data_IF_645776920186
#
_entry.id   IF_645776920186
#
_cell.length_a   1.000
_cell.length_b   1.000
_cell.length_c   1.000
_cell.angle_alpha   90.00
_cell.angle_beta   90.00
_cell.angle_gamma   90.00
#
_symmetry.space_group_name_H-M   'P 1'
#
loop_
_entity.id
_entity.type
_entity.pdbx_description
1 polymer ?
#
# COMPACT_ATOMS: atom_id res chain seq x y z
N UNK A 1 8.44 -40.35 18.22
CA UNK A 1 9.14 -39.76 17.05
C UNK A 1 7.51 -40.18 16.65
N UNK A 2 6.64 -38.83 15.58
CA UNK A 2 5.65 -39.23 14.78
C UNK A 2 6.04 -40.15 13.79
N UNK A 3 5.26 -40.90 12.86
CA UNK A 3 5.60 -41.45 11.79
C UNK A 3 5.22 -40.77 11.02
N UNK A 4 5.86 -40.48 9.65
CA UNK A 4 5.55 -39.42 8.63
C UNK A 4 4.30 -39.35 7.94
N UNK A 5 3.59 -40.56 7.80
CA UNK A 5 1.97 -40.37 7.76
C UNK A 5 1.24 -39.47 8.93
N UNK A 6 1.35 -39.31 10.35
CA UNK A 6 0.96 -38.58 11.21
C UNK A 6 1.41 -37.20 10.98
N UNK A 7 2.02 -36.73 10.71
CA UNK A 7 2.95 -35.88 10.05
C UNK A 7 2.20 -34.97 9.44
N UNK A 8 1.90 -36.10 8.25
CA UNK A 8 1.62 -35.22 6.69
C UNK A 8 -0.17 -35.12 6.91
N UNK A 9 -1.02 -36.12 8.25
CA UNK A 9 -2.44 -35.77 8.62
C UNK A 9 -2.26 -35.01 9.39
N UNK A 10 -1.52 -34.25 9.94
CA UNK A 10 -1.35 -33.46 11.38
C UNK A 10 -1.64 -31.98 10.16
N UNK A 11 -0.51 -31.93 9.10
CA UNK A 11 -0.55 -30.54 8.53
C UNK A 11 -1.82 -30.78 7.54
N UNK A 12 -2.39 -31.79 6.88
CA UNK A 12 -3.98 -31.81 6.06
C UNK A 12 -5.22 -30.85 7.36
N UNK A 13 -5.06 -31.24 8.67
CA UNK A 13 -5.80 -30.95 9.31
C UNK A 13 -5.65 -29.45 10.09
N UNK A 14 -4.46 -28.91 9.74
CA UNK A 14 -3.88 -27.46 10.23
C UNK A 14 -4.04 -26.81 9.10
N UNK A 15 -3.76 -27.41 8.33
CA UNK A 15 -3.86 -26.33 6.85
C UNK A 15 -4.90 -26.89 5.58
N UNK A 16 -6.19 -26.39 6.10
CA UNK A 16 -7.17 -27.03 5.14
C UNK A 16 -7.04 -26.21 3.67
N UNK A 17 -7.65 -27.30 2.54
CA UNK A 17 -7.42 -26.24 1.25
C UNK A 17 -8.89 -25.76 1.23
N UNK A 18 -8.49 -23.98 0.42
CA UNK A 18 -8.79 -23.42 0.72
C UNK A 18 -8.00 -22.15 1.49
N UNK A 19 -7.09 -22.22 2.35
CA UNK A 19 -6.31 -21.41 2.83
C UNK A 19 -5.34 -20.42 1.78
N UNK A 20 -5.13 -19.13 1.99
CA UNK A 20 -4.44 -18.51 1.57
C UNK A 20 -3.07 -18.75 1.61
N UNK A 21 -2.21 -18.93 1.02
CA UNK A 21 -0.64 -18.48 0.80
C UNK A 21 0.02 -17.47 0.76
N UNK A 22 0.87 -17.11 1.54
CA UNK A 22 1.54 -15.84 0.71
C UNK A 22 3.07 -16.23 0.53
N UNK A 23 3.90 -16.43 -0.74
CA UNK A 23 5.00 -16.50 -0.49
C UNK A 23 6.12 -15.65 -0.43
N UNK A 24 7.19 -15.79 0.87
CA UNK A 24 7.80 -15.07 1.42
C UNK A 24 8.99 -15.00 0.12
N UNK A 25 10.05 -15.92 0.39
CA UNK A 25 10.99 -16.02 -0.79
C UNK A 25 11.43 -17.43 -0.85
N UNK A 26 12.13 -17.56 -2.15
CA UNK A 26 12.20 -18.67 -2.70
C UNK A 26 14.07 -18.74 -2.93
N UNK A 27 14.49 -19.96 -2.32
CA UNK A 27 15.59 -20.53 -2.41
C UNK A 27 16.53 -21.15 -3.54
N UNK A 28 15.42 -20.89 -5.21
CA UNK A 28 15.47 -21.39 -6.04
C UNK A 28 14.91 -20.31 -6.82
N UNK A 29 15.48 -20.20 -8.38
CA UNK A 29 14.70 -19.40 -9.31
C UNK A 29 13.81 -20.48 -9.70
N UNK A 30 12.34 -19.85 -8.88
CA UNK A 30 10.99 -20.24 -9.29
C UNK A 30 10.13 -19.30 -10.08
N UNK A 31 9.14 -19.82 -10.63
CA UNK A 31 8.40 -19.36 -11.93
C UNK A 31 7.14 -17.99 -11.03
N UNK A 32 7.43 -18.41 -9.69
CA UNK A 32 6.53 -17.46 -8.96
C UNK A 32 7.26 -16.55 -8.36
N UNK A 33 7.02 -15.01 -8.36
CA UNK A 33 7.93 -14.57 -7.76
C UNK A 33 7.44 -13.84 -5.93
N UNK A 34 8.29 -13.26 -5.14
CA UNK A 34 8.58 -13.19 -3.81
C UNK A 34 7.30 -12.55 -3.81
N UNK A 35 6.62 -12.30 -2.96
CA UNK A 35 4.82 -11.62 -2.17
C UNK A 35 3.81 -11.79 -3.29
N UNK A 36 4.27 -13.21 -3.70
CA UNK A 36 3.09 -13.51 -4.72
C UNK A 36 2.02 -14.28 -3.60
N UNK A 37 0.95 -14.01 -3.53
CA UNK A 37 -0.64 -14.86 -2.89
C UNK A 37 -0.94 -15.74 -3.86
N UNK A 38 -1.52 -16.87 -3.02
CA UNK A 38 -2.16 -17.95 -3.92
C UNK A 38 -3.08 -18.88 -3.38
N UNK A 39 -4.13 -20.32 -3.63
CA UNK A 39 -4.89 -20.71 -2.45
C UNK A 39 -4.52 -21.97 -2.32
N UNK A 40 -3.85 -22.65 -1.19
CA UNK A 40 -3.81 -24.00 -0.88
C UNK A 40 -4.84 -25.18 -1.72
N UNK A 41 -4.53 -25.94 -2.49
CA UNK A 41 -5.35 -27.06 -3.12
C UNK A 41 -5.08 -27.99 -2.31
N UNK A 42 -3.83 -28.87 -1.55
CA UNK A 42 -4.08 -29.68 -0.67
C UNK A 42 -2.38 -29.65 -0.58
N UNK A 43 -2.44 -30.80 0.76
CA UNK A 43 -1.24 -30.90 1.54
C UNK A 43 -1.01 -32.65 0.73
N UNK A 44 0.45 -32.70 -0.04
CA UNK A 44 0.05 -34.30 -0.93
C UNK A 44 0.72 -35.15 0.08
N UNK A 45 0.88 -36.41 -0.69
CA UNK A 45 1.37 -37.25 -0.18
C UNK A 45 2.79 -37.67 0.62
N UNK A 46 3.74 -36.41 0.03
CA UNK A 46 5.10 -36.43 0.46
C UNK A 46 5.14 -34.65 1.52
N UNK A 47 3.93 -34.25 1.80
CA UNK A 47 4.03 -33.30 2.61
C UNK A 47 4.24 -31.74 2.25
N UNK A 48 4.09 -32.31 0.91
CA UNK A 48 4.18 -30.55 0.22
C UNK A 48 3.44 -30.22 -0.49
N UNK A 49 2.86 -28.48 -0.02
CA UNK A 49 1.48 -27.62 -0.24
C UNK A 49 1.22 -26.98 -1.55
N UNK A 50 0.64 -27.51 -2.43
CA UNK A 50 0.08 -27.37 -3.51
C UNK A 50 -0.80 -26.19 -4.11
N UNK A 51 -0.11 -25.38 -4.23
CA UNK A 51 -1.09 -23.67 -4.51
C UNK A 51 -0.64 -23.62 -5.40
N UNK A 52 -2.25 -23.14 -5.78
CA UNK A 52 -2.65 -22.38 -6.99
C UNK A 52 -2.39 -20.70 -6.84
N UNK A 53 -1.30 -19.88 -7.60
CA UNK A 53 -1.01 -18.95 -7.06
C UNK A 53 -1.76 -17.89 -8.41
N UNK A 54 -2.40 -16.52 -7.82
CA UNK A 54 -3.00 -15.71 -7.92
C UNK A 54 -2.53 -15.16 -9.71
N UNK A 55 -1.49 -15.40 -9.78
CA UNK A 55 -0.80 -15.43 -11.45
C UNK A 55 -1.05 -16.20 -12.16
N UNK A 56 -1.68 -17.32 -11.88
CA UNK A 56 -2.22 -18.40 -12.59
C UNK A 56 -1.07 -19.31 -12.76
N UNK A 57 -0.02 -19.60 -12.13
CA UNK A 57 0.84 -20.99 -11.66
C UNK A 57 0.46 -21.87 -10.74
N UNK A 58 1.24 -22.59 -10.71
CA UNK A 58 0.99 -24.40 -9.83
C UNK A 58 2.03 -24.42 -9.54
N UNK A 59 2.35 -24.76 -8.16
CA UNK A 59 3.15 -24.92 -7.57
C UNK A 59 3.54 -25.82 -6.53
N UNK A 60 4.37 -26.73 -6.38
CA UNK A 60 4.38 -26.97 -4.77
C UNK A 60 5.67 -26.67 -3.93
N UNK A 61 5.56 -25.72 -2.57
CA UNK A 61 5.81 -25.92 -1.87
C UNK A 61 6.17 -26.58 -0.55
N UNK A 62 8.12 -26.68 0.07
CA UNK A 62 8.51 -27.49 1.03
C UNK A 62 8.76 -26.73 1.69
N UNK A 63 8.43 -27.16 3.11
CA UNK A 63 8.89 -26.52 4.52
C UNK A 63 10.23 -26.51 4.43
N UNK A 64 10.90 -27.05 4.44
CA UNK A 64 12.35 -26.83 4.25
C UNK A 64 12.99 -26.08 3.19
N UNK A 65 12.79 -25.95 1.96
CA UNK A 65 13.23 -25.08 1.01
C UNK A 65 12.81 -23.98 0.73
N UNK A 66 11.19 -23.66 0.92
CA UNK A 66 10.55 -22.48 0.67
C UNK A 66 10.02 -21.48 2.18
N UNK A 67 9.96 -20.76 2.18
CA UNK A 67 9.32 -19.71 2.81
C UNK A 67 8.06 -19.03 2.54
N UNK A 68 7.30 -19.69 3.45
CA UNK A 68 5.54 -19.00 3.00
C UNK A 68 5.09 -18.75 4.46
N UNK A 69 3.18 -18.45 3.99
CA UNK A 69 2.50 -18.18 5.24
C UNK A 69 1.09 -18.72 4.75
N UNK A 70 0.82 -19.35 5.93
CA UNK A 70 -0.19 -19.88 5.26
C UNK A 70 -1.46 -19.36 6.16
N UNK A 71 -2.75 -18.38 5.52
CA UNK A 71 -4.02 -17.68 6.52
C UNK A 71 -5.48 -18.58 6.10
N UNK A 72 -5.86 -18.32 6.99
CA UNK A 72 -7.31 -18.82 6.88
C UNK A 72 -8.30 -17.60 6.12
N UNK A 73 -8.18 -16.66 5.68
CA UNK A 73 -8.92 -15.32 5.55
C UNK A 73 -8.03 -14.72 4.26
N UNK A 74 -8.49 -13.97 3.63
CA UNK A 74 -8.30 -13.06 2.55
C UNK A 74 -7.59 -12.06 3.23
N UNK A 75 -6.84 -10.66 2.52
CA UNK A 75 -6.06 -9.73 3.42
C UNK A 75 -7.48 -9.01 3.50
N UNK A 76 -7.18 -7.95 4.13
CA UNK A 76 -8.20 -6.96 5.06
C UNK A 76 -7.39 -5.58 4.46
N UNK A 77 -8.19 -4.94 4.30
CA UNK A 77 -7.68 -3.70 3.59
C UNK A 77 -7.81 -2.35 5.24
N UNK A 78 -6.55 -1.77 4.74
CA UNK A 78 -6.27 -0.96 6.37
C UNK A 78 -6.14 0.75 5.58
N UNK A 79 -6.45 1.53 5.56
CA UNK A 79 -5.85 2.88 5.10
C UNK A 79 -5.75 3.76 6.76
N UNK A 80 -4.57 4.40 5.92
CA UNK A 80 -4.10 5.40 6.89
C UNK A 80 -3.86 6.57 6.08
N UNK A 81 -4.51 8.03 6.81
CA UNK A 81 -4.59 9.33 6.05
C UNK A 81 -3.76 9.91 7.00
N UNK A 82 -3.11 11.19 5.84
CA UNK A 82 -2.19 12.16 6.16
C UNK A 82 -2.44 13.23 5.16
N UNK A 83 -2.33 14.40 5.88
CA UNK A 83 -2.74 15.67 4.79
C UNK A 83 -1.69 16.03 4.14
N UNK A 84 -1.49 16.38 3.10
CA UNK A 84 -1.26 16.99 1.78
C UNK A 84 -1.62 18.83 1.46
N UNK A 85 -1.01 19.12 0.70
CA UNK A 85 -1.46 20.46 0.29
C UNK A 85 -0.88 20.37 -1.51
N UNK A 86 -1.85 21.26 -2.02
CA UNK A 86 -0.96 21.51 -3.77
C UNK A 86 -1.17 22.90 -3.59
N UNK A 87 0.49 23.40 -4.00
CA UNK A 87 0.14 24.91 -4.50
C UNK A 87 0.57 24.60 -6.34
N UNK A 88 0.05 25.59 -7.13
CA UNK A 88 0.08 26.15 -8.54
C UNK A 88 0.74 26.86 -8.58
N UNK A 89 2.13 27.10 -9.49
CA UNK A 89 2.97 27.73 -9.83
C UNK A 89 2.53 28.35 -11.62
N UNK A 90 2.02 29.69 -11.71
CA UNK A 90 1.34 29.76 -12.80
C UNK A 90 2.51 30.39 -13.84
N UNK A 91 2.86 30.09 -14.72
CA UNK A 91 3.83 30.55 -15.93
C UNK A 91 3.11 31.88 -16.63
N UNK A 92 4.29 33.00 -16.38
CA UNK A 92 3.60 34.13 -17.27
C UNK A 92 4.07 34.35 -18.66
N UNK A 93 3.92 35.08 -19.01
CA UNK A 93 4.14 35.08 -20.46
C UNK A 93 5.66 35.16 -20.76
N UNK A 94 6.42 35.36 -20.32
CA UNK A 94 7.87 34.95 -20.66
C UNK A 94 8.54 33.47 -20.47
N UNK A 95 7.59 32.80 -19.87
CA UNK A 95 7.84 30.89 -19.24
C UNK A 95 8.45 31.12 -18.12
N UNK A 96 8.63 31.93 -17.02
CA UNK A 96 9.22 32.16 -15.70
C UNK A 96 7.67 31.95 -15.15
N UNK A 97 7.47 30.82 -14.23
CA UNK A 97 6.96 30.67 -12.50
C UNK A 97 6.82 32.21 -11.86
N UNK A 98 5.34 31.93 -11.70
CA UNK A 98 5.06 33.28 -10.54
C UNK A 98 5.86 33.05 -8.89
N UNK A 99 5.89 34.07 -8.49
CA UNK A 99 6.77 34.12 -7.32
C UNK A 99 6.10 33.57 -6.05
N UNK A 100 4.90 33.76 -6.47
CA UNK A 100 3.63 33.35 -5.11
C UNK A 100 2.70 32.17 -5.91
N UNK A 101 2.79 30.95 -5.27
CA UNK A 101 1.81 30.11 -5.90
C UNK A 101 0.25 30.45 -5.34
N UNK A 102 -0.64 29.81 -6.03
CA UNK A 102 -1.96 29.94 -5.71
C UNK A 102 -2.38 28.57 -5.25
N UNK A 103 -2.72 28.34 -3.90
CA UNK A 103 -3.09 27.31 -2.73
C UNK A 103 -4.09 26.98 -3.04
N UNK A 104 -4.04 25.34 -4.02
CA UNK A 104 -5.42 24.74 -4.31
C UNK A 104 -6.18 24.24 -3.13
N UNK A 105 -7.34 24.57 -2.81
CA UNK A 105 -8.47 24.05 -2.24
C UNK A 105 -9.39 23.68 -2.54
N UNK A 106 -10.39 22.74 -2.36
CA UNK A 106 -11.61 22.47 -2.67
C UNK A 106 -11.83 22.06 -4.19
N UNK A 107 -12.68 22.83 -4.56
CA UNK A 107 -13.28 22.45 -5.90
C UNK A 107 -11.77 22.93 -6.71
N UNK A 108 -11.17 23.45 -6.75
CA UNK A 108 -9.96 24.32 -7.62
C UNK A 108 -9.01 22.77 -7.72
N UNK A 109 -8.86 22.34 -6.53
CA UNK A 109 -7.66 20.77 -6.70
C UNK A 109 -8.29 19.52 -7.44
N UNK A 110 -9.69 19.55 -7.55
CA UNK A 110 -10.39 18.77 -8.61
C UNK A 110 -10.00 18.25 -9.73
N UNK A 111 -9.55 19.39 -10.86
CA UNK A 111 -9.56 18.90 -11.90
C UNK A 111 -7.81 18.02 -12.42
N UNK A 112 -6.98 18.36 -11.10
CA UNK A 112 -5.50 18.26 -11.00
C UNK A 112 -5.60 16.89 -9.82
N UNK A 113 -6.68 16.13 -9.90
CA UNK A 113 -6.40 14.43 -8.40
C UNK A 113 -5.92 13.82 -9.71
N UNK A 114 -6.19 13.69 -10.75
CA UNK A 114 -6.08 12.96 -11.80
C UNK A 114 -3.81 12.23 -12.23
N UNK A 115 -3.63 14.10 -12.10
CA UNK A 115 -2.47 14.51 -12.75
C UNK A 115 -1.34 13.80 -11.43
N UNK A 116 -1.93 14.43 -10.17
CA UNK A 116 -1.64 14.19 -8.64
C UNK A 116 -0.81 12.64 -9.35
N UNK A 117 -2.48 11.59 -8.84
CA UNK A 117 -1.87 10.48 -8.67
C UNK A 117 -1.26 9.65 -10.05
N UNK A 118 -1.25 10.02 -11.28
CA UNK A 118 -0.45 9.72 -12.45
C UNK A 118 0.91 9.96 -11.81
N UNK A 119 1.42 11.17 -11.27
CA UNK A 119 2.83 11.26 -11.50
C UNK A 119 3.25 10.54 -9.64
N UNK A 120 2.28 10.38 -8.68
CA UNK A 120 2.55 9.60 -7.51
C UNK A 120 2.58 8.49 -8.09
N UNK A 121 2.16 7.51 -9.07
CA UNK A 121 2.26 6.17 -9.22
C UNK A 121 3.56 5.84 -10.43
N UNK A 122 3.73 7.29 -11.13
CA UNK A 122 5.04 6.84 -11.68
C UNK A 122 6.24 6.86 -11.05
N UNK A 123 6.09 7.59 -9.93
CA UNK A 123 7.52 7.94 -8.98
C UNK A 123 7.55 6.77 -8.44
N UNK A 124 6.70 5.85 -7.75
CA UNK A 124 6.62 4.75 -7.16
C UNK A 124 7.53 3.78 -7.69
N UNK A 125 8.41 3.13 -7.21
CA UNK A 125 9.93 2.37 -8.01
C UNK A 125 8.88 1.26 -8.06
N UNK A 126 9.16 0.89 -9.57
CA UNK A 126 8.56 -0.67 -10.20
C UNK A 126 8.45 -2.32 -9.28
N UNK A 127 9.53 -2.55 -8.29
CA UNK A 127 9.23 -3.54 -7.72
C UNK A 127 8.17 -2.69 -6.24
N UNK A 128 8.18 -1.72 -6.08
CA UNK A 128 6.87 -0.97 -5.29
C UNK A 128 5.83 -1.54 -5.87
N UNK A 129 5.42 -0.96 -6.82
CA UNK A 129 4.11 -1.49 -7.73
C UNK A 129 4.06 -2.69 -7.64
N UNK A 130 4.75 -3.59 -8.32
CA UNK A 130 5.07 -5.02 -8.21
C UNK A 130 4.58 -5.71 -6.57
N UNK A 131 5.21 -5.30 -5.74
CA UNK A 131 4.95 -5.95 -4.36
C UNK A 131 4.77 -4.77 -3.41
N UNK A 132 4.05 -3.93 -3.31
CA UNK A 132 4.35 -2.65 -2.25
C UNK A 132 5.40 -2.55 -1.63
N UNK A 133 5.37 -1.13 -0.86
CA UNK A 133 6.61 -0.60 -0.12
C UNK A 133 7.14 -1.90 0.76
N UNK A 134 5.67 -2.27 1.45
CA UNK A 134 6.43 -3.35 2.79
C UNK A 134 7.51 -4.21 2.14
N UNK A 135 7.71 -4.30 0.75
CA UNK A 135 8.61 -5.83 0.59
C UNK A 135 10.09 -4.85 1.17
N UNK A 136 10.30 -4.26 1.05
CA UNK A 136 11.92 -3.37 1.73
C UNK A 136 11.82 -3.81 2.90
N UNK A 137 11.19 -4.08 3.66
CA UNK A 137 11.10 -4.16 5.26
C UNK A 137 11.24 -5.37 5.72
N UNK A 138 12.26 -5.88 5.53
CA UNK A 138 13.04 -7.45 5.53
C UNK A 138 13.39 -7.77 7.15
N UNK A 139 13.01 -6.51 8.32
CA UNK A 139 13.28 -7.13 8.87
C UNK A 139 12.19 -8.15 9.96
N UNK A 140 13.14 -9.80 10.67
CA UNK A 140 12.06 -11.04 10.90
C UNK A 140 11.33 -10.24 12.29
N UNK A 141 10.66 -9.34 11.96
CA UNK A 141 9.53 -9.33 13.09
C UNK A 141 8.05 -10.05 12.66
N UNK A 142 6.75 -9.61 13.85
CA UNK A 142 5.80 -9.69 13.63
C UNK A 142 5.08 -9.08 12.75
N UNK A 143 5.28 -7.45 12.70
CA UNK A 143 5.05 -6.66 11.50
C UNK A 143 5.05 -6.55 9.91
N UNK A 144 6.16 -7.57 9.66
CA UNK A 144 6.83 -7.50 8.06
C UNK A 144 5.80 -9.30 7.88
N UNK A 145 5.13 -9.94 8.80
CA UNK A 145 4.20 -11.02 8.48
C UNK A 145 3.03 -10.81 8.27
N UNK A 146 2.78 -9.44 9.14
CA UNK A 146 1.15 -9.50 9.26
C UNK A 146 0.75 -8.08 8.04
N UNK A 147 2.04 -7.59 7.40
CA UNK A 147 1.16 -6.84 6.27
C UNK A 147 2.11 -7.39 5.01
N UNK A 148 1.21 -7.54 4.08
CA UNK A 148 1.48 -8.11 2.83
C UNK A 148 1.92 -6.90 1.63
N UNK A 149 1.53 -6.05 2.32
CA UNK A 149 2.11 -4.61 1.08
C UNK A 149 0.89 -3.43 1.73
N UNK A 150 1.61 -2.05 1.34
CA UNK A 150 1.49 -1.08 0.86
C UNK A 150 1.95 0.07 0.34
N UNK A 151 0.67 0.48 -0.24
CA UNK A 151 1.02 1.46 -1.65
C UNK A 151 0.90 2.83 -0.93
N UNK A 152 1.14 4.28 -1.82
CA UNK A 152 0.53 5.34 -1.63
C UNK A 152 -0.31 5.77 -2.80
N UNK A 153 -1.11 6.57 -2.04
CA UNK A 153 -2.42 7.33 -3.20
C UNK A 153 -2.78 8.53 -2.77
N UNK A 154 -3.83 9.20 -2.93
CA UNK A 154 -4.12 10.43 -3.04
C UNK A 154 -5.85 10.98 -3.24
N UNK A 155 -6.36 10.96 -1.69
CA UNK A 155 -7.44 11.36 -2.08
C UNK A 155 -8.24 12.72 -1.85
N UNK A 156 -9.59 12.91 -2.07
CA UNK A 156 -9.94 14.70 -1.48
C UNK A 156 -10.82 14.59 -0.94
N UNK A 157 -11.12 15.20 0.21
CA UNK A 157 -12.51 14.86 1.33
C UNK A 157 -12.15 16.66 1.92
N UNK A 158 -13.52 16.74 1.54
CA UNK A 158 -14.02 18.22 1.86
C UNK A 158 -13.13 19.45 1.02
N UNK A 159 -12.98 18.88 -0.26
CA UNK A 159 -12.15 19.38 -0.73
C UNK A 159 -10.31 19.43 -0.35
N UNK A 160 -10.09 19.10 0.83
CA UNK A 160 -8.72 19.18 1.33
C UNK A 160 -7.89 17.80 0.58
N UNK A 161 -6.47 17.76 0.17
CA UNK A 161 -6.08 16.86 -0.18
C UNK A 161 -5.53 15.85 0.84
N UNK A 162 -5.58 14.59 0.69
CA UNK A 162 -5.45 13.66 1.37
C UNK A 162 -4.20 12.57 0.75
N UNK A 163 -3.07 12.52 1.16
CA UNK A 163 -2.53 11.19 0.80
C UNK A 163 -2.90 10.09 1.95
N UNK A 164 -2.58 9.07 1.06
CA UNK A 164 -3.48 7.91 2.00
C UNK A 164 -2.60 6.43 1.50
N UNK A 165 -2.22 5.80 2.64
CA UNK A 165 -1.33 4.57 2.45
C UNK A 165 -2.41 3.25 2.58
N UNK A 166 -2.51 2.93 1.15
CA UNK A 166 -4.04 1.56 1.50
C UNK A 166 -3.03 0.34 1.65
N UNK A 167 -3.35 -0.51 3.03
CA UNK A 167 -2.54 -1.73 3.13
C UNK A 167 -3.11 -2.77 3.42
N UNK A 168 -2.72 -3.93 2.52
CA UNK A 168 -3.23 -5.35 2.64
C UNK A 168 -2.82 -6.07 3.66
N UNK A 169 -3.47 -6.16 5.05
CA UNK A 169 -3.09 -6.64 6.38
C UNK A 169 -3.85 -8.04 6.43
N UNK A 170 -3.02 -8.97 6.69
CA UNK A 170 -2.65 -10.35 6.54
C UNK A 170 -3.67 -10.78 8.25
N UNK A 171 -3.46 -9.96 9.20
CA UNK A 171 -3.66 -10.84 10.73
C UNK A 171 -3.57 -9.24 11.06
N UNK A 172 -4.81 -9.05 12.25
CA UNK A 172 -5.05 -7.94 12.89
C UNK A 172 -3.95 -7.07 13.02
N UNK A 173 -3.68 -5.92 13.53
CA UNK A 173 -2.37 -5.15 13.99
C UNK A 173 -2.76 -4.96 15.52
N UNK A 174 -1.95 -5.29 16.68
CA UNK A 174 -1.63 -4.60 18.25
C UNK A 174 -1.42 -3.08 17.64
N UNK A 175 -1.71 -2.48 19.15
CA UNK A 175 -1.59 -1.06 19.02
C UNK A 175 -0.04 -0.72 18.95
N UNK A 176 0.98 -1.26 19.46
CA UNK A 176 2.44 -1.10 18.99
C UNK A 176 2.53 -2.14 17.67
N UNK A 177 2.15 -2.48 16.83
CA UNK A 177 2.26 -2.86 15.73
C UNK A 177 1.73 -1.67 14.74
N UNK A 178 0.67 -1.55 14.94
CA UNK A 178 0.03 -0.20 14.06
C UNK A 178 1.12 1.27 14.03
N UNK A 179 1.26 1.66 15.37
CA UNK A 179 2.54 2.61 15.57
C UNK A 179 3.74 2.58 14.97
N UNK A 180 4.21 1.68 14.54
CA UNK A 180 5.07 1.10 13.87
C UNK A 180 5.44 1.26 12.71
N UNK A 181 4.15 0.62 11.97
CA UNK A 181 3.65 0.60 10.66
C UNK A 181 3.78 2.27 10.39
N UNK A 182 2.63 2.58 11.39
CA UNK A 182 2.85 4.71 10.78
C UNK A 182 4.08 5.30 10.91
N UNK A 183 4.52 5.11 11.58
CA UNK A 183 5.90 5.70 11.84
C UNK A 183 6.54 5.18 10.93
N UNK A 184 7.01 3.79 10.09
CA UNK A 184 7.48 3.34 9.02
C UNK A 184 6.98 3.97 7.81
N UNK A 185 5.65 3.57 7.91
CA UNK A 185 4.94 4.35 6.18
C UNK A 185 5.46 6.27 6.36
N UNK A 186 5.41 6.50 7.57
CA UNK A 186 5.61 8.54 7.54
C UNK A 186 6.94 8.85 7.29
N UNK A 187 7.93 8.07 7.75
CA UNK A 187 9.11 7.98 7.04
C UNK A 187 9.28 7.87 5.52
N UNK A 188 8.61 6.65 4.94
CA UNK A 188 8.37 6.57 3.42
C UNK A 188 7.55 7.53 2.60
N UNK A 189 6.50 8.03 3.33
CA UNK A 189 5.83 9.59 2.89
C UNK A 189 6.97 10.31 2.51
N UNK A 190 8.14 10.74 3.45
CA UNK A 190 9.09 12.22 3.66
C UNK A 190 9.87 11.79 3.14
N UNK A 191 10.44 10.42 2.18
CA UNK A 191 11.77 10.60 1.75
C UNK A 191 11.32 9.24 0.71
N UNK A 192 10.11 8.72 0.36
CA UNK A 192 9.73 7.05 -0.31
C UNK A 192 9.66 7.08 -1.69
N UNK A 193 9.49 8.92 -2.25
CA UNK A 193 9.48 8.83 -4.11
C UNK A 193 10.38 9.36 -4.35
N UNK A 194 11.92 9.00 -4.00
CA UNK A 194 13.04 9.48 -4.24
C UNK A 194 13.40 10.91 -3.81
N UNK A 195 12.25 11.63 -3.26
CA UNK A 195 12.46 12.64 -2.43
C UNK A 195 11.74 13.52 -2.16
N UNK A 196 10.91 12.64 -1.41
CA UNK A 196 9.30 12.43 -0.66
C UNK A 196 8.54 12.97 -1.41
N UNK A 197 7.23 13.55 -0.69
CA UNK A 197 5.93 14.57 -1.30
C UNK A 197 6.82 15.94 -1.47
N UNK A 198 7.21 16.29 -0.46
CA UNK A 198 7.79 17.57 -0.77
C UNK A 198 8.77 17.88 -2.37
N UNK A 199 8.88 17.59 -3.06
CA UNK A 199 9.45 17.86 -4.10
C UNK A 199 8.98 17.37 -5.19
N UNK A 200 7.56 17.21 -5.72
CA UNK A 200 6.90 16.20 -6.23
C UNK A 200 6.64 18.07 -7.67
N UNK A 201 6.99 17.96 -8.19
CA UNK A 201 6.32 18.87 -9.46
C UNK A 201 5.92 18.20 -10.74
N UNK A 202 4.75 18.46 -10.34
CA UNK A 202 3.49 17.94 -11.54
C UNK A 202 3.62 18.75 -12.39
N UNK A 203 4.28 18.88 -13.61
CA UNK A 203 3.47 19.36 -15.03
C UNK A 203 2.28 19.86 -15.23
N UNK A 204 1.59 20.80 -15.14
CA UNK A 204 -0.25 20.77 -15.63
C UNK A 204 -0.13 22.44 -16.14
N UNK A 205 -0.68 22.02 -17.42
CA UNK A 205 -1.11 22.92 -18.74
C UNK A 205 0.03 23.58 -18.78
N UNK A 206 -0.07 25.36 -18.55
CA UNK A 206 0.96 25.73 -18.13
C UNK A 206 1.53 26.25 -17.14
N UNK A 207 1.19 25.53 -16.11
CA UNK A 207 1.79 25.70 -14.49
C UNK A 207 2.93 24.48 -14.26
N UNK A 208 2.94 24.75 -12.80
CA UNK A 208 3.59 23.68 -11.86
C UNK A 208 2.91 23.32 -11.04
N UNK A 209 1.93 22.04 -10.52
CA UNK A 209 1.62 21.81 -9.31
C UNK A 209 3.20 21.12 -7.76
N UNK A 210 2.70 21.80 -7.21
CA UNK A 210 3.52 21.05 -6.32
C UNK A 210 2.63 20.34 -4.74
N UNK A 211 2.82 19.22 -4.94
CA UNK A 211 2.00 18.39 -3.48
C UNK A 211 3.14 18.19 -2.99
N UNK A 212 3.01 18.62 -1.76
CA UNK A 212 3.83 18.86 -0.31
C UNK A 212 2.78 17.93 0.78
N UNK A 213 3.95 17.60 1.71
CA UNK A 213 3.04 17.26 3.19
C UNK A 213 2.94 18.78 3.81
N UNK A 214 1.98 18.77 4.71
CA UNK A 214 1.71 20.22 5.72
C UNK A 214 2.72 20.34 6.22
N UNK A 215 3.45 21.80 5.38
CA UNK A 215 4.58 22.74 6.48
C UNK A 215 4.29 23.05 7.44
N UNK A 216 5.22 23.07 8.66
CA UNK A 216 5.09 23.68 9.80
C UNK A 216 3.88 23.07 10.98
N UNK A 217 3.15 21.57 10.75
CA UNK A 217 2.61 21.44 11.53
C UNK A 217 3.34 19.94 11.86
N UNK A 218 3.26 18.85 13.24
CA UNK A 218 3.04 17.71 12.99
C UNK A 218 1.75 17.10 12.57
N UNK A 219 2.33 16.60 11.44
CA UNK A 219 1.37 15.68 11.38
C UNK A 219 1.63 14.33 10.98
N UNK A 220 0.28 13.28 11.59
CA UNK A 220 0.30 12.12 11.78
C UNK A 220 -0.60 11.43 11.23
N UNK A 221 -0.06 9.70 10.35
CA UNK A 221 -0.75 9.09 9.92
C UNK A 221 -2.00 8.73 10.92
N UNK A 222 -3.35 8.68 10.24
CA UNK A 222 -4.81 8.33 11.07
C UNK A 222 -5.53 7.32 10.95
N UNK A 223 -5.69 6.15 11.08
CA UNK A 223 -6.52 5.30 10.46
C UNK A 223 -8.37 5.99 10.12
N UNK A 224 -8.50 6.91 11.34
CA UNK A 224 -9.67 7.68 11.14
C UNK A 224 -10.07 8.39 9.70
N UNK A 225 -10.79 7.97 8.89
CA UNK A 225 -10.95 8.62 7.50
C UNK A 225 -11.61 10.01 7.71
N UNK A 226 -10.92 10.86 7.21
CA UNK A 226 -11.18 12.19 7.09
C UNK A 226 -12.66 12.73 7.06
N UNK A 227 -13.33 13.55 7.90
CA UNK A 227 -14.76 14.05 7.60
C UNK A 227 -15.15 14.26 6.22
N UNK A 228 -16.48 13.47 5.94
CA UNK A 228 -16.95 14.38 4.76
C UNK A 228 -18.06 15.00 5.04
N UNK A 229 -17.71 16.47 4.86
CA UNK A 229 -19.01 17.40 5.60
C UNK A 229 -20.02 17.61 4.00
N UNK A 230 -21.29 16.60 4.49
CA UNK A 230 -22.28 16.66 3.27
C UNK A 230 -22.32 18.42 3.28
N UNK A 231 -22.12 18.65 2.14
CA UNK A 231 -22.68 20.49 1.70
C UNK A 231 -23.51 20.42 1.82
N UNK A 232 -24.85 21.53 2.88
CA UNK A 232 -26.07 21.51 2.90
C UNK A 232 -26.70 21.52 1.71
N UNK A 233 -27.60 20.63 1.54
CA UNK A 233 -28.11 20.69 0.24
C UNK A 233 -28.88 21.59 -0.10
N UNK A 234 -28.45 22.59 -1.21
CA UNK A 234 -29.29 23.65 -1.73
C UNK A 234 -30.93 23.39 -1.60
N UNK A 235 -31.21 23.96 -0.77
CA UNK A 235 -32.94 23.70 -0.67
C UNK A 235 -33.42 24.65 -1.97
N UNK A 236 -34.08 23.73 -3.05
CA UNK A 236 -34.43 24.72 -4.40
C UNK A 236 -35.95 25.35 -3.34
N UNK A 237 -36.23 26.33 -2.80
CA UNK A 237 -36.93 27.21 -2.78
C UNK A 237 -38.40 27.30 -3.89
N UNK A 238 -39.48 27.17 -3.69
CA UNK A 238 -40.66 26.93 -4.56
C UNK A 238 -40.85 27.75 -5.29
#
# INVERSE_FOLDING_TARGET
MLTYQKYVHFMRTQFPPGSRVLLLSNDQPKPVPDGTMGTLTEVDSAGRFLVNWDNGKRTALNMEDDHFRIFQSDPMELKLYFPLHGDLYTRNEWGDLADDPEELVGSNLTPYLGDIREALHENQLPEEQERGLMHWYREPDALTWKVKSAFFDVELHDGQLWGMADCEILEPLEGDELNRLTTYLAGQASDGWGEGFEQQEIPVGRGLLYVHLWDGQDWEMSTTEPEQHESPGMEMAP
#
